data_IF_222542300962
#
_entry.id   IF_222542300962
#
_cell.length_a   1.000
_cell.length_b   1.000
_cell.length_c   1.000
_cell.angle_alpha   90.00
_cell.angle_beta   90.00
_cell.angle_gamma   90.00
#
_symmetry.space_group_name_H-M   'P 1'
#
loop_
_entity.id
_entity.type
_entity.pdbx_description
1 polymer ?
#
# COMPACT_ATOMS: atom_id res chain seq x y z
N UNK A 1 0.85 -23.95 -14.77
CA UNK A 1 2.40 -23.95 -13.43
C UNK A 1 2.26 -22.58 -12.54
N UNK A 2 2.23 -23.11 -11.51
CA UNK A 2 2.19 -22.01 -10.14
C UNK A 2 3.22 -21.46 -10.45
N UNK A 3 2.99 -19.99 -10.29
CA UNK A 3 4.06 -18.69 -9.57
C UNK A 3 4.75 -18.99 -8.18
N UNK A 4 6.00 -18.49 -7.90
CA UNK A 4 7.01 -18.73 -7.14
C UNK A 4 6.05 -17.84 -6.08
N UNK A 5 5.97 -16.43 -6.57
CA UNK A 5 4.83 -15.23 -5.79
C UNK A 5 4.27 -15.17 -6.44
N UNK A 6 2.32 -14.85 -5.64
CA UNK A 6 1.51 -14.69 -6.22
C UNK A 6 0.46 -14.15 -5.11
N UNK A 7 -0.79 -13.58 -5.68
CA UNK A 7 -1.68 -13.02 -4.64
C UNK A 7 -2.80 -14.24 -4.01
N UNK A 8 -2.97 -14.11 -2.89
CA UNK A 8 -4.02 -14.39 -2.18
C UNK A 8 -4.82 -13.67 -1.71
N UNK A 9 -6.31 -13.67 -1.86
CA UNK A 9 -7.53 -13.04 -1.20
C UNK A 9 -8.02 -13.52 -0.02
N UNK A 10 -7.78 -13.30 1.18
CA UNK A 10 -8.89 -13.56 2.28
C UNK A 10 -9.47 -12.68 2.99
N UNK A 11 -10.87 -13.05 2.89
CA UNK A 11 -11.92 -12.50 3.70
C UNK A 11 -12.23 -12.72 4.95
N UNK A 12 -12.50 -11.66 5.92
CA UNK A 12 -12.67 -12.09 7.37
C UNK A 12 -13.79 -11.17 7.69
N UNK A 13 -14.68 -11.63 9.17
CA UNK A 13 -15.31 -10.93 9.75
C UNK A 13 -14.06 -10.05 10.39
N UNK A 14 -14.80 -8.57 10.96
CA UNK A 14 -14.21 -8.21 11.97
C UNK A 14 -13.92 -8.11 12.95
N UNK A 15 -14.72 -9.56 13.45
CA UNK A 15 -13.74 -9.91 14.80
C UNK A 15 -12.71 -10.58 15.00
N UNK A 16 -12.33 -11.57 13.79
CA UNK A 16 -11.75 -12.51 13.54
C UNK A 16 -9.91 -11.69 13.05
N UNK A 17 -8.58 -11.94 13.91
CA UNK A 17 -7.28 -11.27 13.61
C UNK A 17 -6.95 -11.86 12.22
N UNK A 18 -6.90 -10.53 11.29
CA UNK A 18 -6.23 -11.06 10.08
C UNK A 18 -4.85 -11.66 10.27
N UNK A 19 -4.39 -12.19 9.20
CA UNK A 19 -2.97 -12.92 8.89
C UNK A 19 -1.78 -11.58 8.66
N UNK A 20 -0.91 -11.89 9.07
CA UNK A 20 0.03 -11.22 9.16
C UNK A 20 1.33 -11.19 8.29
N UNK A 21 2.51 -10.52 8.03
CA UNK A 21 3.45 -10.82 7.18
C UNK A 21 4.32 -11.28 7.97
N UNK A 22 4.98 -12.48 7.36
CA UNK A 22 5.81 -13.53 7.89
C UNK A 22 4.92 -14.69 8.57
N UNK A 23 3.84 -14.89 8.35
CA UNK A 23 2.58 -15.77 8.71
C UNK A 23 2.16 -16.81 7.44
N UNK A 24 2.00 -17.78 7.38
CA UNK A 24 1.40 -18.88 6.35
C UNK A 24 0.22 -18.88 6.38
N UNK A 25 -0.34 -18.90 5.09
CA UNK A 25 -1.77 -19.01 4.33
C UNK A 25 -1.74 -20.52 3.52
N UNK A 26 -2.80 -21.22 3.82
CA UNK A 26 -2.82 -22.56 3.19
C UNK A 26 -4.07 -22.45 1.95
N UNK A 27 -3.59 -22.84 0.87
CA UNK A 27 -4.70 -22.53 -0.43
C UNK A 27 -4.66 -23.83 -1.42
N UNK A 28 -5.89 -24.13 -1.41
CA UNK A 28 -5.52 -25.47 -2.67
C UNK A 28 -4.72 -26.50 -1.96
N UNK A 29 -4.83 -26.90 -0.73
CA UNK A 29 -3.79 -27.99 -0.42
C UNK A 29 -2.24 -27.68 -0.84
N UNK A 30 -1.86 -26.29 -0.88
CA UNK A 30 -0.58 -25.61 -0.87
C UNK A 30 -0.13 -24.74 0.68
N UNK A 31 0.88 -24.64 1.05
CA UNK A 31 1.68 -23.92 2.11
C UNK A 31 2.29 -22.69 1.37
N UNK A 32 1.51 -21.39 1.74
CA UNK A 32 1.83 -20.32 1.41
C UNK A 32 2.46 -19.40 2.63
N UNK A 33 3.51 -18.40 2.72
CA UNK A 33 4.21 -17.72 3.47
C UNK A 33 3.57 -16.12 2.69
N UNK A 34 2.94 -15.46 3.32
CA UNK A 34 2.60 -13.97 3.58
C UNK A 34 3.86 -13.23 3.53
N UNK A 35 4.42 -12.38 2.35
CA UNK A 35 5.61 -11.64 2.22
C UNK A 35 5.01 -10.11 2.24
N UNK A 36 3.55 -9.78 2.26
CA UNK A 36 3.28 -8.33 1.60
C UNK A 36 1.94 -8.24 1.82
N UNK A 37 1.39 -6.95 1.84
CA UNK A 37 -0.18 -6.88 1.88
C UNK A 37 -0.29 -5.72 0.79
N UNK A 38 -0.85 -6.00 -0.57
CA UNK A 38 -1.10 -5.10 -1.77
C UNK A 38 -2.11 -4.83 -1.63
N UNK A 39 -3.26 -4.97 -1.02
CA UNK A 39 -4.95 -3.61 -1.05
C UNK A 39 -5.50 -4.61 0.32
N UNK A 40 -6.39 -3.56 0.56
CA UNK A 40 -7.60 -3.91 1.68
C UNK A 40 -8.73 -3.30 1.16
N UNK A 41 -9.71 -4.03 1.73
CA UNK A 41 -11.05 -3.26 1.74
C UNK A 41 -11.98 -3.50 2.63
N UNK A 42 -12.65 -2.52 3.05
CA UNK A 42 -13.96 -2.92 4.20
C UNK A 42 -14.89 -2.84 3.57
N UNK A 43 -15.69 -3.68 3.93
CA UNK A 43 -17.46 -3.70 3.27
C UNK A 43 -18.63 -4.29 4.37
N UNK A 44 -19.24 -3.29 5.02
CA UNK A 44 -20.22 -3.71 5.87
C UNK A 44 -19.18 -4.01 7.08
N UNK A 45 -19.64 -5.54 7.64
CA UNK A 45 -19.05 -6.56 8.77
C UNK A 45 -17.33 -6.92 8.37
N UNK A 46 -17.21 -6.83 6.58
CA UNK A 46 -16.29 -7.73 6.02
C UNK A 46 -15.11 -7.22 5.50
N UNK A 47 -13.65 -7.52 6.28
CA UNK A 47 -12.20 -7.60 5.54
C UNK A 47 -11.67 -8.29 4.84
N UNK A 48 -11.66 -7.37 3.28
CA UNK A 48 -11.16 -8.22 2.35
C UNK A 48 -9.68 -7.51 2.59
N UNK A 49 -8.81 -8.84 2.40
CA UNK A 49 -7.08 -8.28 2.35
C UNK A 49 -6.37 -9.09 0.99
N UNK A 50 -5.56 -8.56 0.02
CA UNK A 50 -4.91 -9.00 -1.03
C UNK A 50 -3.60 -9.08 -0.19
N UNK A 51 -2.67 -10.39 -0.01
CA UNK A 51 -1.62 -10.83 0.33
C UNK A 51 -0.44 -11.06 -1.09
N UNK A 52 0.37 -10.78 -0.66
CA UNK A 52 1.26 -10.98 -1.77
C UNK A 52 2.12 -12.54 -0.78
N UNK A 53 2.09 -13.31 -1.39
CA UNK A 53 2.23 -14.72 -0.83
C UNK A 53 3.48 -15.63 -1.70
N UNK A 54 4.54 -16.60 -0.96
CA UNK A 54 5.32 -17.54 -1.74
C UNK A 54 4.76 -18.51 -1.83
N UNK A 55 5.02 -19.52 -3.03
CA UNK A 55 4.66 -20.63 -2.46
C UNK A 55 6.10 -21.61 -1.90
N UNK A 56 5.58 -22.09 -0.97
CA UNK A 56 6.74 -22.96 0.03
C UNK A 56 7.82 -24.10 -0.53
N UNK A 57 6.65 -24.83 -1.32
CA UNK A 57 6.72 -26.09 -2.05
C UNK A 57 7.11 -26.07 -3.17
N UNK A 58 7.36 -25.09 -3.96
CA UNK A 58 7.97 -25.41 -5.62
C UNK A 58 9.19 -24.87 -5.84
N UNK A 59 9.97 -24.52 -4.77
CA UNK A 59 10.96 -24.19 -4.80
C UNK A 59 12.36 -24.48 -3.83
N UNK A 60 12.24 -25.47 -2.79
CA UNK A 60 13.49 -25.83 -1.99
C UNK A 60 13.39 -24.96 -1.17
N UNK A 61 12.91 -23.68 -0.80
CA UNK A 61 13.42 -22.29 -0.12
C UNK A 61 14.39 -21.39 -0.82
N UNK A 62 13.69 -21.25 -2.11
CA UNK A 62 15.01 -20.26 -2.88
C UNK A 62 15.00 -18.72 -1.55
N UNK A 63 16.40 -18.57 -1.34
CA UNK A 63 16.48 -17.38 -0.58
C UNK A 63 17.12 -16.48 -1.08
N UNK A 64 16.59 -15.11 -2.24
CA UNK A 64 17.03 -14.52 -2.40
C UNK A 64 17.65 -13.50 -1.22
N UNK A 65 18.85 -13.34 -0.79
CA UNK A 65 19.15 -12.31 0.16
C UNK A 65 18.92 -10.88 -0.63
N UNK A 66 17.76 -9.89 0.17
CA UNK A 66 17.05 -8.80 -0.18
C UNK A 66 18.65 -7.57 -0.02
N UNK A 67 18.54 -7.14 -1.80
CA UNK A 67 19.13 -6.43 -1.71
C UNK A 67 17.87 -5.28 -1.55
N UNK A 68 17.66 -5.13 -0.40
CA UNK A 68 16.95 -3.71 0.01
C UNK A 68 17.81 -2.60 -0.17
N UNK A 69 17.49 -1.69 -1.38
CA UNK A 69 18.13 -0.32 -1.27
C UNK A 69 17.35 0.44 0.06
N UNK A 70 17.98 0.75 1.23
CA UNK A 70 17.80 1.64 2.02
C UNK A 70 16.91 2.99 0.90
N UNK A 71 15.56 3.14 0.73
CA UNK A 71 14.73 3.76 0.96
C UNK A 71 14.64 4.77 1.83
N UNK A 72 14.93 5.60 2.24
CA UNK A 72 14.29 6.17 3.57
C UNK A 72 12.84 6.76 3.24
N UNK A 73 12.00 5.28 4.36
CA UNK A 73 11.03 5.12 4.22
C UNK A 73 10.59 5.41 5.73
N UNK A 74 9.57 6.52 6.12
CA UNK A 74 9.00 6.47 7.48
C UNK A 74 7.63 5.49 7.59
N UNK A 75 7.70 4.94 9.05
CA UNK A 75 6.35 4.40 9.44
C UNK A 75 5.41 5.13 9.85
N UNK A 76 4.34 4.99 9.68
CA UNK A 76 2.92 5.45 10.13
C UNK A 76 1.92 4.65 10.42
N UNK A 77 1.37 5.39 11.38
CA UNK A 77 0.04 3.94 11.45
C UNK A 77 -0.93 4.85 11.71
N UNK A 78 -2.41 4.51 11.07
CA UNK A 78 -3.56 5.58 10.90
C UNK A 78 -4.59 4.26 12.21
N UNK A 79 -5.37 4.70 13.28
CA UNK A 79 -6.21 3.80 14.15
C UNK A 79 -7.77 4.44 13.45
N UNK A 80 -8.55 4.08 12.90
CA UNK A 80 -10.05 4.31 12.97
C UNK A 80 -11.12 3.09 13.13
N UNK A 81 -12.39 3.72 13.17
CA UNK A 81 -13.27 2.92 13.18
C UNK A 81 -13.95 1.94 12.19
N UNK A 82 -14.16 0.82 11.75
CA UNK A 82 -14.26 0.30 10.76
C UNK A 82 -14.99 0.43 9.45
N UNK A 83 -16.06 1.72 9.87
CA UNK A 83 -16.71 2.20 8.97
C UNK A 83 -16.53 3.42 8.77
N UNK A 84 -14.65 3.92 8.60
CA UNK A 84 -15.08 5.54 8.21
C UNK A 84 -13.86 5.49 7.52
N UNK A 85 -14.85 6.43 6.72
CA UNK A 85 -14.44 6.85 4.88
C UNK A 85 -13.24 7.16 4.66
N UNK A 86 -12.37 6.92 5.56
CA UNK A 86 -11.20 7.95 5.60
C UNK A 86 -10.33 6.76 5.15
N UNK A 87 -10.29 4.88 5.10
CA UNK A 87 -9.77 4.15 4.63
C UNK A 87 -9.77 3.98 3.21
N UNK A 88 -11.33 4.53 2.33
CA UNK A 88 -10.37 5.07 1.13
C UNK A 88 -9.67 5.57 0.38
N UNK A 89 -9.00 6.68 1.51
CA UNK A 89 -7.97 7.25 0.99
C UNK A 89 -6.54 7.02 1.12
N UNK A 90 -6.40 5.83 2.18
CA UNK A 90 -5.07 5.05 2.06
C UNK A 90 -4.84 4.23 1.92
N UNK A 91 -4.98 4.23 0.42
CA UNK A 91 -4.19 3.14 -0.56
C UNK A 91 -2.82 3.58 -1.18
N UNK A 92 -2.39 2.23 -1.71
CA UNK A 92 -0.92 2.28 -2.09
C UNK A 92 -0.82 3.43 -3.04
N UNK A 93 0.30 4.17 -3.27
CA UNK A 93 0.39 5.60 -4.16
C UNK A 93 -0.72 6.61 -4.13
N UNK A 94 -1.39 6.40 -3.25
CA UNK A 94 -2.02 7.69 -2.66
C UNK A 94 -1.12 8.60 -1.69
N UNK A 95 -1.15 10.31 -1.69
CA UNK A 95 -0.92 10.81 -0.78
C UNK A 95 -1.52 11.42 0.39
N UNK A 96 -1.02 11.30 1.36
CA UNK A 96 -1.46 11.80 2.92
C UNK A 96 -0.51 13.05 3.20
N UNK A 97 -1.10 14.04 3.96
CA UNK A 97 -0.94 15.16 4.95
C UNK A 97 -0.55 14.95 6.14
N UNK A 98 0.36 15.27 6.57
CA UNK A 98 0.92 14.87 8.01
C UNK A 98 1.91 16.17 8.31
N UNK A 99 1.39 16.80 9.66
CA UNK A 99 2.51 17.95 9.90
C UNK A 99 3.20 19.27 8.94
N UNK A 100 2.31 19.69 8.03
CA UNK A 100 2.40 20.23 6.68
C UNK A 100 3.45 19.62 5.34
N UNK A 101 3.36 18.73 5.39
CA UNK A 101 4.13 17.96 5.06
C UNK A 101 3.03 16.69 3.80
N UNK A 102 3.39 16.24 2.52
CA UNK A 102 2.70 15.62 1.54
C UNK A 102 3.94 14.45 1.91
N UNK A 103 3.09 13.27 1.94
CA UNK A 103 3.46 11.90 2.02
C UNK A 103 3.07 10.75 1.14
N UNK A 104 3.69 9.47 0.13
CA UNK A 104 2.93 9.42 -0.44
C UNK A 104 2.70 7.43 -0.04
N UNK A 105 2.14 6.73 -0.13
CA UNK A 105 2.13 5.55 0.70
C UNK A 105 2.89 4.70 0.12
N UNK A 106 3.75 3.62 0.13
CA UNK A 106 4.46 3.01 -0.49
C UNK A 106 4.24 1.65 0.03
N UNK A 107 4.27 1.10 1.21
CA UNK A 107 3.55 -0.58 1.40
C UNK A 107 2.80 -0.79 2.59
N UNK A 108 2.10 -1.73 3.24
CA UNK A 108 1.31 -1.52 3.94
C UNK A 108 2.00 -2.85 4.67
N UNK A 109 2.23 -2.29 6.17
CA UNK A 109 3.22 -3.20 7.38
C UNK A 109 2.55 -4.27 7.84
N UNK A 110 1.48 -3.71 8.44
CA UNK A 110 0.41 -4.39 9.20
C UNK A 110 -0.99 -4.07 8.84
N UNK A 111 -2.08 -4.77 9.07
CA UNK A 111 -3.67 -4.39 9.41
C UNK A 111 -3.98 -5.22 10.94
N UNK A 112 -3.91 -4.33 11.94
CA UNK A 112 -4.81 -4.87 13.18
C UNK A 112 -6.40 -4.36 13.53
N UNK A 113 -6.92 -5.49 14.02
CA UNK A 113 -8.24 -5.35 14.84
C UNK A 113 -7.84 -4.83 16.10
N UNK A 114 -8.87 -4.21 16.43
CA UNK A 114 -8.95 -3.34 18.03
C UNK A 114 -10.28 -3.15 18.78
N UNK A 115 -10.87 -3.61 18.45
CA UNK A 115 -11.93 -4.07 18.94
C UNK A 115 -13.10 -3.46 17.71
N UNK A 116 -13.62 -2.06 17.98
CA UNK A 116 -14.39 -1.85 17.01
C UNK A 116 -13.21 -1.37 15.54
N UNK A 117 -12.48 -0.75 16.50
CA UNK A 117 -11.34 0.34 15.18
C UNK A 117 -10.41 -1.00 14.54
N UNK A 118 -9.77 -0.53 13.55
CA UNK A 118 -8.78 -1.03 12.64
C UNK A 118 -7.90 -0.13 12.52
N UNK A 119 -6.62 -0.43 13.15
CA UNK A 119 -5.17 -0.38 12.57
C UNK A 119 -4.64 -0.57 11.69
N UNK A 120 -3.72 0.78 10.33
CA UNK A 120 -3.14 0.18 9.70
C UNK A 120 -2.00 0.54 9.25
N UNK A 121 -1.04 -0.14 9.47
CA UNK A 121 0.42 0.76 9.58
C UNK A 121 1.02 0.42 8.18
N UNK A 122 2.08 1.12 7.61
CA UNK A 122 2.21 1.74 6.57
C UNK A 122 3.10 2.15 5.92
N UNK A 123 4.57 2.24 5.21
CA UNK A 123 5.15 2.53 5.04
C UNK A 123 5.18 3.81 4.04
N UNK A 124 5.82 5.29 3.91
CA UNK A 124 5.76 5.97 3.19
C UNK A 124 6.74 6.80 2.73
N UNK A 125 6.94 7.49 1.58
CA UNK A 125 7.94 8.79 0.93
C UNK A 125 7.63 9.81 1.55
N UNK A 126 8.46 10.76 1.59
CA UNK A 126 7.78 11.80 1.55
C UNK A 126 7.93 12.42 -0.09
N UNK A 127 6.92 13.29 -0.41
CA UNK A 127 6.43 14.11 -1.74
C UNK A 127 7.07 15.63 -1.87
N UNK A 128 8.43 15.92 -2.38
CA UNK A 128 9.06 17.02 -2.48
C UNK A 128 8.68 17.72 -3.70
N UNK A 129 8.22 19.13 -3.44
CA UNK A 129 7.88 20.05 -4.59
C UNK A 129 8.88 19.88 -5.77
N UNK A 130 9.15 19.83 -6.62
CA UNK A 130 9.87 20.27 -8.12
C UNK A 130 10.50 21.58 -7.89
N UNK A 131 11.63 21.52 -8.30
CA UNK A 131 12.54 22.78 -8.26
C UNK A 131 12.13 24.46 -8.83
N UNK A 132 12.00 25.30 -8.35
CA UNK A 132 11.24 27.01 -8.60
C UNK A 132 11.38 26.83 -9.87
N UNK A 133 12.62 26.81 -10.30
CA UNK A 133 12.88 27.43 -11.80
C UNK A 133 12.47 26.55 -12.78
N UNK A 134 12.37 25.09 -12.44
CA UNK A 134 11.55 24.07 -13.56
C UNK A 134 10.28 24.56 -13.77
N UNK A 135 9.17 24.42 -12.23
CA UNK A 135 7.97 25.13 -11.87
C UNK A 135 7.54 26.30 -12.86
N UNK A 136 8.22 27.13 -12.54
CA UNK A 136 8.02 28.37 -13.11
C UNK A 136 8.70 28.66 -15.18
N UNK A 137 9.32 27.67 -15.42
CA UNK A 137 9.57 27.55 -17.02
C UNK A 137 8.65 26.67 -17.27
N UNK A 138 8.26 25.63 -16.94
CA UNK A 138 6.82 24.97 -17.21
C UNK A 138 6.00 25.37 -17.55
N UNK A 139 5.22 26.05 -16.21
CA UNK A 139 4.15 27.06 -16.25
C UNK A 139 4.02 28.21 -17.07
N UNK A 140 5.18 28.87 -17.65
CA UNK A 140 5.23 30.03 -18.49
C UNK A 140 4.86 29.53 -20.16
N UNK A 141 6.22 27.97 -20.34
CA UNK A 141 5.32 27.68 -21.48
C UNK A 141 3.85 27.57 -21.81
N UNK A 142 3.72 26.27 -21.03
CA UNK A 142 2.01 26.29 -20.60
C UNK A 142 1.01 27.09 -21.15
N UNK A 143 1.32 28.16 -20.49
CA UNK A 143 0.83 29.76 -20.40
C UNK A 143 0.92 30.06 -22.53
N UNK A 144 2.05 30.61 -22.39
CA UNK A 144 2.31 30.88 -23.97
C UNK A 144 1.70 30.17 -25.35
N UNK A 145 1.72 28.70 -25.16
CA UNK A 145 1.17 27.64 -25.82
C UNK A 145 -0.53 27.84 -25.44
N UNK A 146 -1.07 27.90 -24.62
CA UNK A 146 -2.49 28.32 -24.11
C UNK A 146 -2.81 29.71 -24.88
N UNK A 147 -2.47 30.81 -25.14
CA UNK A 147 -1.97 32.01 -25.73
C UNK A 147 -1.80 32.06 -27.42
N UNK A 148 -1.26 30.99 -28.01
CA UNK A 148 -0.75 30.98 -29.12
C UNK A 148 -2.19 30.39 -29.97
N UNK A 149 -3.15 29.37 -29.08
CA UNK A 149 -4.20 28.87 -29.31
C UNK A 149 -5.96 29.77 -29.80
N UNK A 150 -5.52 30.80 -28.68
CA UNK A 150 -6.70 32.20 -29.05
C UNK A 150 -6.57 33.02 -29.71
N UNK A 151 -5.44 32.46 -31.04
CA UNK A 151 -5.53 33.91 -32.18
C UNK A 151 -6.47 33.07 -33.18
N UNK A 152 -7.72 33.32 -33.60
CA UNK A 152 -8.30 32.72 -34.25
C UNK A 152 -9.15 34.46 -35.10
#
# INVERSE_FOLDING_TARGET
MSRLITSIKSTIQLFRAPKRIGETIEYQKCLYLIIGIEHFKIYGKELSIWYTVQNLEKYDFISTQSKYVERELDEMYVQYKYDDERFRNLQIGRTIPYNNEQYKIVEYTDIVLKGTDIEISFLVRKVLPIDRKTAKMTYLNEKKNKLKIDVL
#
